data_IF_118524682459
#
_entry.id   IF_118524682459
#
_cell.length_a   1.000
_cell.length_b   1.000
_cell.length_c   1.000
_cell.angle_alpha   90.00
_cell.angle_beta   90.00
_cell.angle_gamma   90.00
#
_symmetry.space_group_name_H-M   'P 1'
#
loop_
_entity.id
_entity.type
_entity.pdbx_description
1 polymer ?
#
# COMPACT_ATOMS: atom_id res chain seq x y z
N UNK A 1 -1.86 -13.65 18.16
CA UNK A 1 -1.84 -12.16 17.43
C UNK A 1 -0.53 -11.35 17.30
N UNK A 2 -0.28 -11.78 15.85
CA UNK A 2 0.78 -11.24 14.77
C UNK A 2 0.87 -9.76 14.89
N UNK A 3 1.73 -9.51 15.47
CA UNK A 3 2.38 -8.00 15.38
C UNK A 3 2.89 -7.40 14.19
N UNK A 4 1.41 -6.38 13.17
CA UNK A 4 1.20 -5.58 12.44
C UNK A 4 2.95 -5.01 12.88
N UNK A 5 3.72 -5.27 12.06
CA UNK A 5 4.66 -3.46 12.16
C UNK A 5 3.83 -2.68 10.34
N UNK A 6 3.40 -1.41 10.71
CA UNK A 6 3.39 -1.02 9.55
C UNK A 6 4.13 0.03 9.39
N UNK A 7 5.30 0.42 8.47
CA UNK A 7 5.67 1.72 7.88
C UNK A 7 5.27 2.10 7.01
N UNK A 8 4.91 3.65 7.58
CA UNK A 8 4.33 4.65 6.74
C UNK A 8 4.69 6.18 6.87
N UNK A 9 5.37 6.73 5.56
CA UNK A 9 6.09 7.48 5.66
C UNK A 9 5.47 8.19 4.19
N UNK A 10 5.45 9.68 4.54
CA UNK A 10 4.54 10.61 3.31
C UNK A 10 6.02 11.35 3.01
N UNK A 11 6.50 11.78 1.90
CA UNK A 11 7.64 12.59 1.30
C UNK A 11 7.31 13.08 -0.11
N UNK A 12 7.69 14.32 0.01
CA UNK A 12 7.44 14.98 -1.42
C UNK A 12 8.04 14.46 -2.65
N UNK A 13 7.07 13.83 -3.65
CA UNK A 13 7.17 13.79 -5.39
C UNK A 13 8.21 14.87 -5.72
N UNK A 14 8.81 14.65 -6.76
CA UNK A 14 9.51 15.30 -8.01
C UNK A 14 8.59 16.12 -8.64
N UNK A 15 7.25 15.97 -8.91
CA UNK A 15 6.64 15.96 -9.98
C UNK A 15 5.50 17.21 -8.51
N UNK A 16 6.13 17.31 -7.32
CA UNK A 16 5.41 18.34 -6.40
C UNK A 16 4.55 17.77 -6.01
N UNK A 17 4.08 16.04 -6.14
CA UNK A 17 3.07 15.43 -5.51
C UNK A 17 3.41 14.68 -4.51
N UNK A 18 2.67 14.64 -3.39
CA UNK A 18 3.16 13.81 -2.00
C UNK A 18 3.35 12.56 -2.68
N UNK A 19 3.85 11.58 -2.24
CA UNK A 19 4.40 9.97 -2.03
C UNK A 19 4.48 9.25 -0.61
N UNK A 20 3.28 8.60 -0.71
CA UNK A 20 3.44 7.62 0.77
C UNK A 20 3.35 6.42 0.37
N UNK A 21 4.73 6.19 1.03
CA UNK A 21 5.19 4.68 0.91
C UNK A 21 4.69 3.82 2.49
N UNK A 22 4.18 2.55 2.12
CA UNK A 22 3.96 2.01 3.09
C UNK A 22 4.27 0.70 3.08
N UNK A 23 4.80 -0.24 3.88
CA UNK A 23 5.30 -1.55 4.25
C UNK A 23 4.29 -1.76 5.49
N UNK A 24 3.97 -3.17 4.94
CA UNK A 24 3.26 -4.26 6.11
C UNK A 24 4.34 -5.65 5.75
N UNK A 25 4.65 -5.66 7.21
CA UNK A 25 5.71 -6.80 7.47
C UNK A 25 4.80 -7.72 8.35
N UNK A 26 4.85 -8.89 8.25
CA UNK A 26 5.28 -10.34 9.07
C UNK A 26 6.71 -11.05 9.18
N UNK A 27 6.03 -12.33 10.02
CA UNK A 27 7.20 -13.13 9.87
C UNK A 27 8.11 -13.75 8.61
N UNK A 28 9.05 -14.38 8.86
CA UNK A 28 9.86 -14.19 7.06
C UNK A 28 9.00 -15.91 7.33
N UNK A 29 8.72 -16.06 5.31
CA UNK A 29 7.72 -16.81 5.14
C UNK A 29 6.46 -17.28 5.30
N UNK A 30 5.72 -16.39 5.89
CA UNK A 30 4.90 -15.94 6.23
C UNK A 30 4.16 -14.87 4.84
N UNK A 31 3.09 -15.49 4.36
CA UNK A 31 2.47 -14.11 3.03
C UNK A 31 1.87 -13.24 3.68
N UNK A 32 2.29 -11.92 3.29
CA UNK A 32 1.80 -10.87 3.78
C UNK A 32 0.94 -9.98 2.63
N UNK A 33 -0.10 -9.21 3.09
CA UNK A 33 -0.82 -8.79 2.00
C UNK A 33 -1.35 -7.43 2.07
N UNK A 34 -1.21 -6.79 0.65
CA UNK A 34 -1.70 -5.52 1.47
C UNK A 34 -3.36 -5.38 0.41
N UNK A 35 -4.06 -4.54 1.19
CA UNK A 35 -5.56 -4.33 0.93
C UNK A 35 -6.43 -3.38 0.59
N UNK A 36 -6.85 -3.20 -0.90
CA UNK A 36 -6.65 -1.77 -1.01
C UNK A 36 -8.26 -1.37 -1.08
N UNK A 37 -9.31 -0.57 -0.26
CA UNK A 37 -10.53 -0.39 -0.56
C UNK A 37 -11.13 -1.59 0.07
N UNK A 38 -10.73 -2.22 1.31
CA UNK A 38 -11.51 -3.49 1.33
C UNK A 38 -11.80 -4.90 0.23
N UNK A 39 -10.20 -4.56 -0.23
CA UNK A 39 -10.30 -5.75 -1.63
C UNK A 39 -10.88 -5.39 -2.62
N UNK A 40 -11.76 -4.20 -2.62
CA UNK A 40 -12.23 -3.71 -4.02
C UNK A 40 -11.21 -3.20 -5.20
N UNK A 41 -10.66 -2.91 -4.42
CA UNK A 41 -9.53 -2.12 -5.38
C UNK A 41 -8.18 -3.22 -5.69
N UNK A 42 -8.01 -4.11 -5.13
CA UNK A 42 -7.46 -5.54 -5.23
C UNK A 42 -6.34 -5.39 -3.96
N UNK A 43 -5.51 -6.83 -4.07
CA UNK A 43 -4.54 -6.86 -3.12
C UNK A 43 -2.74 -6.97 -3.91
N UNK A 44 -1.88 -6.85 -3.21
CA UNK A 44 -0.85 -7.12 -3.63
C UNK A 44 -0.27 -8.11 -2.57
N UNK A 45 0.98 -9.04 -2.54
CA UNK A 45 1.29 -9.98 -1.81
C UNK A 45 2.86 -9.67 -1.82
N UNK A 46 3.58 -10.54 -1.00
CA UNK A 46 5.17 -10.91 -0.91
C UNK A 46 5.38 -11.55 0.52
N UNK A 47 6.53 -12.30 0.17
CA UNK A 47 7.06 -12.99 1.76
C UNK A 47 7.55 -12.46 2.44
N UNK A 48 7.19 -12.30 3.60
CA UNK A 48 7.52 -11.73 5.11
C UNK A 48 7.16 -10.30 4.84
N UNK A 49 7.68 -9.74 4.29
CA UNK A 49 6.94 -7.94 3.70
C UNK A 49 6.51 -7.67 2.64
N UNK A 50 5.62 -6.88 2.42
CA UNK A 50 5.50 -6.30 1.04
C UNK A 50 5.25 -4.59 1.46
N UNK A 51 5.74 -3.95 0.13
CA UNK A 51 6.30 -2.20 0.03
C UNK A 51 5.49 -1.67 -1.30
N UNK A 52 4.38 -0.75 -0.95
CA UNK A 52 3.51 0.13 -2.01
C UNK A 52 3.83 1.59 -1.78
N UNK A 53 4.20 2.16 -2.96
CA UNK A 53 4.12 3.69 -3.01
C UNK A 53 2.96 4.23 -3.56
N UNK A 54 2.26 4.82 -2.82
CA UNK A 54 0.89 5.54 -3.25
C UNK A 54 1.70 7.11 -3.73
N UNK A 55 0.55 7.61 -4.91
CA UNK A 55 1.10 8.55 -5.60
C UNK A 55 0.23 9.53 -5.46
N UNK A 56 -0.15 10.85 -4.66
CA UNK A 56 -0.96 11.75 -4.73
C UNK A 56 -1.35 12.11 -6.45
N UNK A 57 -3.10 12.00 -6.47
CA UNK A 57 -3.33 12.82 -7.77
C UNK A 57 -3.64 14.51 -7.73
N UNK A 58 -4.45 15.07 -8.68
CA UNK A 58 -4.67 16.56 -8.75
C UNK A 58 -5.49 17.03 -7.65
N UNK A 59 -6.32 15.93 -7.24
CA UNK A 59 -7.36 16.05 -6.31
C UNK A 59 -7.26 16.10 -5.26
N UNK A 60 -6.05 15.53 -4.74
CA UNK A 60 -5.33 15.54 -3.36
C UNK A 60 -5.65 14.23 -2.95
N UNK A 61 -5.66 12.96 -3.80
CA UNK A 61 -6.03 11.52 -3.08
C UNK A 61 -5.14 10.74 -3.37
N UNK A 62 -5.12 9.71 -2.81
CA UNK A 62 -3.93 8.38 -2.77
C UNK A 62 -4.46 7.59 -3.65
N UNK A 63 -3.64 7.49 -4.95
CA UNK A 63 -4.00 6.47 -5.92
C UNK A 63 -2.64 5.21 -6.43
N UNK A 64 -3.29 4.32 -7.01
CA UNK A 64 -2.02 3.49 -7.22
C UNK A 64 -2.42 2.62 -8.49
N UNK A 65 -1.39 2.48 -9.33
CA UNK A 65 -1.59 2.11 -10.47
C UNK A 65 -1.54 0.66 -10.42
N UNK A 66 -2.47 -0.44 -11.04
CA UNK A 66 -2.21 -1.75 -11.08
C UNK A 66 -2.97 -2.27 -12.03
N UNK A 67 -2.46 -3.10 -13.03
CA UNK A 67 -2.97 -3.35 -14.12
C UNK A 67 -3.35 -2.57 -15.54
N UNK A 68 -2.43 -1.16 -15.45
CA UNK A 68 -2.51 -0.36 -15.69
C UNK A 68 -4.12 0.93 -15.79
N UNK A 69 -4.55 0.36 -14.46
CA UNK A 69 -5.88 1.01 -14.31
C UNK A 69 -4.85 1.83 -13.38
N UNK A 70 -5.85 3.01 -12.99
CA UNK A 70 -5.00 3.67 -11.28
C UNK A 70 -6.21 4.28 -10.67
N UNK A 71 -6.65 3.51 -9.59
CA UNK A 71 -7.56 2.88 -8.29
C UNK A 71 -7.51 4.31 -7.68
N UNK A 72 -8.13 5.22 -6.78
CA UNK A 72 -8.48 6.08 -6.07
C UNK A 72 -8.31 4.81 -4.48
N UNK A 73 -7.28 5.36 -3.69
CA UNK A 73 -7.47 4.63 -2.53
C UNK A 73 -7.23 4.93 -1.29
N UNK A 74 -8.89 4.65 -0.33
CA UNK A 74 -9.29 5.62 0.40
C UNK A 74 -8.92 4.83 2.20
N UNK A 75 -8.98 3.40 1.39
CA UNK A 75 -9.02 2.26 2.58
C UNK A 75 -7.40 1.44 2.62
N UNK A 76 -6.74 1.35 3.39
CA UNK A 76 -5.52 -0.09 3.09
C UNK A 76 -5.81 -0.77 4.63
N UNK A 77 -5.15 -2.47 4.09
CA UNK A 77 -5.18 -3.10 5.09
C UNK A 77 -4.22 -4.30 5.16
N UNK A 78 -3.26 -4.54 5.99
CA UNK A 78 -2.52 -5.31 6.15
C UNK A 78 -2.80 -6.71 6.23
N UNK A 79 -2.76 -7.68 5.91
CA UNK A 79 -3.47 -8.88 6.06
C UNK A 79 -2.08 -10.11 5.80
N UNK A 80 -2.25 -11.33 6.37
CA UNK A 80 -1.40 -12.35 6.45
C UNK A 80 -2.20 -13.81 6.27
N UNK A 81 -1.49 -14.15 5.29
CA UNK A 81 -2.39 -15.66 4.57
C UNK A 81 -1.15 -17.40 5.08
#
# INVERSE_FOLDING_TARGET
MTTWFSLDEITQGIDGCLVRMMTCMSSTGIQTVVSFNDDTSGTVSGMGNVSIDLNCNDDSEWTYMRNGVTEVITTISCLTA
#
